data_IF_720257849415
#
_entry.id   IF_720257849415
#
_cell.length_a   1.000
_cell.length_b   1.000
_cell.length_c   1.000
_cell.angle_alpha   90.00
_cell.angle_beta   90.00
_cell.angle_gamma   90.00
#
_symmetry.space_group_name_H-M   'P 1'
#
loop_
_entity.id
_entity.type
_entity.pdbx_description
1 polymer ?
#
# COMPACT_ATOMS: atom_id res chain seq x y z
N UNK A 1 -9.70 -26.68 -8.10
CA UNK A 1 -10.62 -26.92 -9.73
C UNK A 1 -10.49 -28.80 -9.41
N UNK A 2 -12.03 -28.76 -9.96
CA UNK A 2 -11.69 -30.66 -9.46
C UNK A 2 -11.91 -30.72 -11.48
N UNK A 3 -10.35 -31.47 -11.90
CA UNK A 3 -10.74 -32.02 -13.04
C UNK A 3 -11.21 -33.42 -13.55
N UNK A 4 -11.35 -34.00 -14.60
CA UNK A 4 -12.26 -34.28 -15.07
C UNK A 4 -11.29 -35.55 -15.85
N UNK A 5 -11.08 -36.87 -16.10
CA UNK A 5 -10.41 -38.09 -16.30
C UNK A 5 -10.96 -39.02 -16.82
N UNK A 6 -11.17 -39.70 -17.46
CA UNK A 6 -11.38 -41.33 -17.82
C UNK A 6 -10.72 -41.93 -18.93
N UNK A 7 -10.50 -42.96 -18.64
CA UNK A 7 -10.15 -44.07 -19.45
C UNK A 7 -10.78 -44.99 -19.91
N UNK A 8 -10.25 -45.21 -21.32
CA UNK A 8 -11.23 -46.35 -22.02
C UNK A 8 -11.84 -47.55 -21.81
N UNK A 9 -10.51 -48.42 -21.32
CA UNK A 9 -10.38 -49.66 -20.46
C UNK A 9 -10.86 -49.78 -18.92
N UNK A 10 -10.88 -48.17 -18.38
CA UNK A 10 -10.96 -48.13 -16.91
C UNK A 10 -10.02 -48.51 -16.44
N UNK A 11 -8.83 -48.08 -16.80
CA UNK A 11 -7.46 -48.22 -16.27
C UNK A 11 -7.76 -47.45 -14.89
N UNK A 12 -6.45 -47.48 -14.30
CA UNK A 12 -6.36 -46.15 -12.80
C UNK A 12 -5.91 -45.00 -13.52
N UNK A 13 -6.30 -43.92 -13.41
CA UNK A 13 -5.97 -42.63 -13.70
C UNK A 13 -5.23 -42.16 -12.77
N UNK A 14 -3.75 -41.50 -12.41
CA UNK A 14 -2.72 -40.92 -11.92
C UNK A 14 -2.83 -39.14 -12.87
N UNK A 15 -2.95 -38.60 -11.39
CA UNK A 15 -2.72 -37.36 -11.81
C UNK A 15 -1.27 -36.77 -11.22
N UNK A 16 -0.35 -36.61 -12.71
CA UNK A 16 0.75 -36.06 -12.16
C UNK A 16 0.88 -34.67 -11.48
N UNK A 17 2.30 -34.40 -11.00
CA UNK A 17 2.00 -32.73 -10.51
C UNK A 17 2.41 -31.75 -11.73
N UNK A 18 1.59 -31.18 -11.38
CA UNK A 18 1.24 -30.01 -12.67
C UNK A 18 2.48 -29.55 -12.95
N UNK A 19 2.45 -29.17 -14.22
CA UNK A 19 3.86 -27.85 -14.81
C UNK A 19 3.10 -26.51 -14.94
N UNK A 20 3.46 -25.54 -13.58
CA UNK A 20 3.14 -24.39 -13.73
C UNK A 20 4.50 -23.36 -14.08
N UNK A 21 3.97 -22.63 -15.51
CA UNK A 21 4.56 -21.59 -15.91
C UNK A 21 4.45 -20.06 -15.22
N UNK A 22 4.57 -19.63 -14.56
CA UNK A 22 4.78 -18.47 -13.92
C UNK A 22 4.98 -18.20 -12.25
N UNK A 23 4.77 -16.89 -11.87
CA UNK A 23 5.04 -16.58 -10.18
C UNK A 23 3.68 -17.68 -9.34
N UNK A 24 3.83 -19.24 -9.44
CA UNK A 24 2.90 -19.66 -8.34
C UNK A 24 3.31 -21.00 -8.09
N UNK A 25 2.41 -21.38 -7.40
CA UNK A 25 2.69 -22.90 -6.97
C UNK A 25 1.25 -23.63 -6.86
N UNK A 26 1.57 -24.94 -7.11
CA UNK A 26 0.70 -25.72 -6.97
C UNK A 26 0.97 -27.15 -7.05
N UNK A 27 -0.58 -28.14 -6.65
CA UNK A 27 -0.46 -28.92 -6.67
C UNK A 27 -2.03 -29.66 -7.10
N UNK A 28 -2.18 -31.27 -7.74
CA UNK A 28 -3.35 -31.99 -7.68
C UNK A 28 -2.96 -32.93 -6.92
N UNK A 29 -3.92 -32.97 -6.12
CA UNK A 29 -4.45 -34.46 -5.12
C UNK A 29 -5.00 -35.97 -5.76
N UNK A 30 -4.94 -36.83 -5.32
CA UNK A 30 -5.48 -38.17 -5.50
C UNK A 30 -6.48 -37.97 -5.81
N UNK A 31 -7.59 -37.51 -5.69
CA UNK A 31 -8.98 -36.82 -6.24
C UNK A 31 -8.85 -35.98 -7.24
N UNK A 32 -7.97 -35.46 -7.92
CA UNK A 32 -7.93 -34.54 -9.19
C UNK A 32 -8.15 -33.35 -8.63
N UNK A 33 -8.45 -32.79 -7.46
CA UNK A 33 -8.41 -31.41 -7.19
C UNK A 33 -7.07 -30.62 -7.45
N UNK A 34 -7.20 -29.59 -8.62
CA UNK A 34 -5.95 -28.98 -8.87
C UNK A 34 -6.30 -27.47 -7.76
N UNK A 35 -5.27 -27.45 -6.96
CA UNK A 35 -4.85 -25.94 -6.37
C UNK A 35 -3.42 -25.31 -6.63
N UNK A 36 -3.97 -24.25 -6.87
CA UNK A 36 -3.19 -23.03 -7.60
C UNK A 36 -2.85 -22.36 -6.31
N UNK A 37 -1.51 -21.87 -6.05
CA UNK A 37 -1.82 -20.23 -5.10
C UNK A 37 -0.51 -19.36 -6.03
N UNK A 38 -0.72 -18.65 -6.77
CA UNK A 38 0.12 -17.40 -6.80
C UNK A 38 0.79 -16.90 -6.09
N UNK A 39 2.12 -16.30 -6.61
CA UNK A 39 2.68 -14.95 -5.64
C UNK A 39 2.24 -14.60 -4.86
N UNK A 40 2.66 -13.60 -3.79
CA UNK A 40 2.02 -12.56 -2.94
C UNK A 40 2.01 -11.44 -4.09
N UNK A 41 0.90 -10.88 -4.59
CA UNK A 41 0.78 -9.44 -4.84
C UNK A 41 1.21 -9.92 -7.13
N UNK A 42 1.29 -10.97 -6.82
CA UNK A 42 1.08 -11.34 -8.78
C UNK A 42 0.04 -11.39 -8.82
N UNK A 43 -0.29 -10.34 -10.01
CA UNK A 43 -1.08 -10.50 -11.53
C UNK A 43 -0.69 -10.75 -12.75
N UNK A 44 -1.28 -11.29 -13.32
CA UNK A 44 -1.15 -11.56 -14.84
C UNK A 44 -1.26 -13.07 -14.89
N UNK A 45 -1.38 -13.66 -16.14
CA UNK A 45 -1.54 -14.97 -16.55
C UNK A 45 -0.20 -15.76 -16.29
N UNK A 46 -0.83 -16.92 -15.73
CA UNK A 46 -0.41 -18.12 -15.23
C UNK A 46 -0.38 -19.25 -16.62
N UNK A 47 0.26 -20.06 -16.82
CA UNK A 47 0.17 -21.03 -17.61
C UNK A 47 -0.26 -22.60 -16.93
N UNK A 48 -0.67 -23.13 -16.92
CA UNK A 48 -0.89 -24.80 -16.46
C UNK A 48 -0.78 -25.67 -17.01
N UNK A 49 -0.12 -26.90 -16.95
CA UNK A 49 -0.61 -27.70 -17.83
C UNK A 49 -0.62 -29.01 -17.48
N UNK A 50 -1.48 -29.62 -17.34
CA UNK A 50 -2.11 -30.87 -16.20
C UNK A 50 -1.39 -32.40 -17.50
N UNK A 51 -0.98 -33.21 -16.63
CA UNK A 51 -0.88 -34.39 -17.02
C UNK A 51 -1.60 -35.77 -16.60
N UNK A 52 -2.30 -36.36 -17.08
CA UNK A 52 -2.39 -37.83 -16.31
C UNK A 52 -2.15 -38.77 -16.92
N UNK A 53 -1.84 -39.97 -16.30
CA UNK A 53 -1.47 -41.52 -17.08
C UNK A 53 -1.87 -42.29 -16.30
N UNK A 54 -2.46 -43.64 -16.89
CA UNK A 54 -2.65 -45.14 -16.71
C UNK A 54 -1.51 -45.95 -16.25
N UNK A 55 -0.25 -45.65 -16.15
CA UNK A 55 1.13 -46.15 -15.78
C UNK A 55 1.65 -46.50 -17.80
N UNK A 56 0.95 -46.97 -18.32
CA UNK A 56 1.19 -46.93 -19.72
C UNK A 56 1.61 -45.96 -21.06
N UNK A 57 0.75 -45.29 -20.51
CA UNK A 57 0.48 -44.33 -21.68
C UNK A 57 0.44 -42.46 -20.58
N UNK A 58 0.79 -41.64 -21.66
CA UNK A 58 0.01 -40.10 -21.11
C UNK A 58 -1.23 -39.50 -22.20
N UNK A 59 -1.67 -38.69 -21.19
CA UNK A 59 -2.20 -37.54 -22.15
C UNK A 59 -2.13 -36.17 -20.74
N UNK A 60 -2.15 -34.91 -21.85
CA UNK A 60 -1.90 -33.86 -20.96
C UNK A 60 -2.55 -32.59 -22.12
N UNK A 61 -3.10 -31.20 -21.22
CA UNK A 61 -3.92 -30.46 -21.64
C UNK A 61 -3.31 -29.04 -20.88
N UNK A 62 -3.85 -28.10 -21.57
CA UNK A 62 -2.98 -26.50 -20.76
C UNK A 62 -3.68 -26.00 -21.09
N UNK A 63 -4.20 -24.95 -20.30
CA UNK A 63 -4.99 -23.86 -20.03
C UNK A 63 -4.01 -22.29 -18.71
N UNK A 64 -4.86 -21.32 -19.38
CA UNK A 64 -3.91 -19.94 -18.65
C UNK A 64 -5.19 -20.01 -17.35
N UNK A 65 -4.75 -19.51 -16.48
CA UNK A 65 -5.30 -18.76 -15.08
C UNK A 65 -5.09 -17.30 -14.89
N UNK A 66 -5.89 -16.20 -15.01
CA UNK A 66 -5.83 -14.94 -14.71
C UNK A 66 -5.74 -14.80 -13.85
N UNK A 67 -5.19 -14.05 -12.92
CA UNK A 67 -5.17 -13.42 -12.06
C UNK A 67 -5.29 -11.92 -11.87
N UNK A 68 -6.23 -11.88 -11.54
CA UNK A 68 -6.82 -10.23 -11.54
C UNK A 68 -5.99 -9.23 -10.60
N UNK A 69 -5.37 -8.32 -10.45
CA UNK A 69 -4.89 -7.59 -9.68
C UNK A 69 -5.79 -7.21 -8.81
N UNK A 70 -5.53 -6.31 -7.60
CA UNK A 70 -6.35 -5.97 -6.45
C UNK A 70 -5.57 -4.98 -5.65
N UNK A 71 -5.96 -3.91 -5.90
CA UNK A 71 -5.14 -2.66 -5.16
C UNK A 71 -4.80 -3.20 -3.59
N UNK A 72 -3.36 -3.06 -3.68
CA UNK A 72 -2.76 -2.57 -2.10
C UNK A 72 -3.17 -1.14 -1.36
N UNK A 73 -3.54 -0.76 -1.03
CA UNK A 73 -3.53 0.09 0.26
C UNK A 73 -2.00 1.03 0.12
N UNK A 74 -1.21 2.12 -0.48
CA UNK A 74 -0.05 2.54 0.12
C UNK A 74 0.30 2.37 1.51
N UNK A 75 2.24 2.33 2.05
CA UNK A 75 2.18 2.29 3.06
C UNK A 75 3.20 3.52 3.55
N UNK A 76 2.70 4.22 4.40
CA UNK A 76 3.54 5.93 4.97
C UNK A 76 4.49 4.83 5.83
N UNK A 77 5.80 6.17 5.40
CA UNK A 77 6.94 5.91 6.21
C UNK A 77 6.69 6.68 7.20
N UNK A 78 7.22 6.19 8.69
CA UNK A 78 6.83 6.66 10.03
C UNK A 78 7.69 7.96 9.87
N UNK A 79 6.68 9.01 10.60
CA UNK A 79 7.38 10.49 10.58
C UNK A 79 7.35 10.85 11.92
N UNK A 80 8.53 11.56 12.21
CA UNK A 80 8.72 11.96 13.60
C UNK A 80 8.20 12.96 14.29
N UNK A 81 7.63 13.55 15.33
CA UNK A 81 7.38 15.23 15.66
C UNK A 81 8.38 16.10 15.31
N UNK A 82 7.32 16.97 14.77
CA UNK A 82 7.90 17.98 14.09
C UNK A 82 7.77 19.32 15.43
N UNK A 83 9.14 20.39 15.55
CA UNK A 83 9.14 21.36 16.26
C UNK A 83 9.81 22.27 15.85
N UNK A 84 9.31 23.61 15.52
CA UNK A 84 9.59 25.26 15.36
C UNK A 84 9.35 25.90 15.91
N UNK A 85 10.37 27.18 16.04
CA UNK A 85 9.89 28.91 16.58
C UNK A 85 8.62 29.18 16.02
N UNK A 86 7.91 29.64 17.09
CA UNK A 86 6.47 30.46 16.93
C UNK A 86 6.97 31.82 15.47
N UNK A 87 6.19 32.21 14.45
CA UNK A 87 6.85 33.44 13.47
C UNK A 87 7.53 32.81 12.65
N UNK A 88 8.25 30.85 12.33
CA UNK A 88 8.46 30.93 11.39
C UNK A 88 7.62 29.47 10.88
N UNK A 89 8.67 28.30 9.92
CA UNK A 89 8.31 27.71 9.63
C UNK A 89 9.38 26.77 9.63
N UNK A 90 8.52 25.05 9.04
CA UNK A 90 10.30 24.17 8.78
C UNK A 90 9.14 23.46 7.84
N UNK A 91 9.72 22.49 7.08
CA UNK A 91 9.83 21.78 6.04
C UNK A 91 10.20 20.32 6.46
N UNK A 92 8.89 19.22 6.32
CA UNK A 92 9.32 18.01 6.17
C UNK A 92 9.15 17.22 5.14
N UNK A 93 9.92 16.10 4.36
CA UNK A 93 9.73 15.23 3.25
C UNK A 93 9.16 14.05 4.18
N UNK A 94 8.38 13.11 3.58
CA UNK A 94 7.91 12.34 3.72
C UNK A 94 7.55 11.54 2.66
N UNK A 95 7.55 9.82 2.79
CA UNK A 95 7.60 9.05 1.33
C UNK A 95 6.51 7.67 2.26
N UNK A 96 6.55 7.02 0.79
CA UNK A 96 5.52 6.00 0.95
C UNK A 96 5.77 5.24 -0.06
N UNK A 97 5.74 3.69 -0.03
CA UNK A 97 5.18 2.85 -0.95
C UNK A 97 4.41 1.90 -1.45
N UNK A 98 4.10 1.45 -2.44
CA UNK A 98 3.12 0.85 -3.01
C UNK A 98 3.49 -0.06 -4.01
N UNK A 99 2.74 -1.12 -3.81
CA UNK A 99 2.81 -2.15 -4.36
C UNK A 99 2.69 -2.11 -5.56
N UNK A 100 1.31 -1.45 -6.12
CA UNK A 100 0.88 -1.36 -7.28
C UNK A 100 0.66 -0.24 -8.17
N UNK A 101 1.23 1.16 -7.68
CA UNK A 101 1.39 1.76 -7.74
C UNK A 101 2.37 3.13 -7.05
N UNK A 102 3.18 4.01 -8.43
CA UNK A 102 4.21 4.72 -8.74
C UNK A 102 3.75 6.16 -7.94
N UNK A 103 2.06 6.36 -8.30
CA UNK A 103 1.72 8.12 -8.28
C UNK A 103 1.22 7.67 -6.65
N UNK A 104 1.88 8.79 -5.90
CA UNK A 104 1.39 8.78 -4.45
C UNK A 104 0.73 10.26 -4.52
N UNK A 105 -0.28 10.57 -3.75
CA UNK A 105 -0.59 11.84 -3.20
C UNK A 105 -0.19 11.75 -1.81
N UNK A 106 -0.28 13.04 -1.47
CA UNK A 106 0.24 13.47 -0.02
C UNK A 106 -1.26 14.09 0.29
N UNK A 107 -1.49 14.36 1.46
CA UNK A 107 -2.19 15.50 2.29
C UNK A 107 -1.65 16.15 3.85
N UNK A 108 -2.68 17.11 4.36
CA UNK A 108 -2.24 17.46 5.63
C UNK A 108 -3.23 18.00 6.01
N UNK A 109 -3.77 17.83 7.29
CA UNK A 109 -5.02 18.12 7.93
C UNK A 109 -4.92 18.55 9.69
N UNK A 110 -4.54 19.56 9.73
CA UNK A 110 -4.54 20.30 10.96
C UNK A 110 -5.44 19.93 11.94
N UNK A 111 -5.02 19.75 13.03
CA UNK A 111 -6.25 19.69 14.30
C UNK A 111 -6.98 21.04 15.13
N UNK A 112 -5.84 21.85 14.48
CA UNK A 112 -6.01 23.41 15.16
C UNK A 112 -5.66 24.27 14.46
N UNK A 113 -6.74 25.43 14.39
CA UNK A 113 -6.68 26.52 13.44
C UNK A 113 -5.42 27.30 13.37
N UNK A 114 -4.73 27.03 14.93
CA UNK A 114 -3.25 27.76 15.03
C UNK A 114 -2.32 27.40 14.13
N UNK A 115 -2.12 25.88 13.52
CA UNK A 115 -1.55 25.08 12.55
C UNK A 115 -1.61 25.37 11.38
N UNK A 116 -0.76 25.44 10.81
CA UNK A 116 -0.92 25.55 9.21
C UNK A 116 -0.12 24.64 8.96
N UNK A 117 -0.24 23.75 8.07
CA UNK A 117 0.07 23.20 7.13
C UNK A 117 -0.15 23.22 5.22
N UNK A 118 0.87 23.04 4.46
CA UNK A 118 0.98 22.94 2.90
C UNK A 118 1.63 22.05 2.52
N UNK A 119 1.11 21.17 1.92
CA UNK A 119 1.78 20.14 0.67
C UNK A 119 1.61 20.29 -0.51
N UNK A 120 3.28 20.33 -0.68
CA UNK A 120 3.87 19.97 -2.37
C UNK A 120 4.49 19.30 -2.67
N UNK A 121 4.02 17.78 -3.35
CA UNK A 121 4.38 16.65 -3.89
C UNK A 121 4.85 16.36 -2.23
N UNK A 122 5.78 15.67 -2.29
CA UNK A 122 6.07 15.20 -1.04
C UNK A 122 7.02 15.83 0.22
N UNK A 123 7.14 17.42 0.20
CA UNK A 123 7.19 18.16 0.89
C UNK A 123 5.70 18.75 2.11
N UNK A 124 6.17 18.65 2.91
CA UNK A 124 4.65 19.78 3.83
C UNK A 124 5.70 20.51 4.66
N UNK A 125 5.07 21.99 4.37
CA UNK A 125 5.44 22.55 4.96
C UNK A 125 4.77 23.13 6.11
N UNK A 126 5.21 23.21 7.10
CA UNK A 126 4.71 23.61 8.62
C UNK A 126 5.04 25.12 9.12
N UNK A 127 3.39 25.86 9.22
CA UNK A 127 4.34 27.21 10.31
C UNK A 127 2.64 27.53 11.15
N UNK A 128 2.65 28.43 12.47
CA UNK A 128 1.95 29.02 12.81
C UNK A 128 1.05 29.98 12.55
N UNK A 129 -0.25 30.45 13.14
CA UNK A 129 -0.71 31.69 13.48
C UNK A 129 0.51 32.90 14.36
N UNK A 130 0.75 33.57 13.32
CA UNK A 130 1.58 34.61 14.40
C UNK A 130 1.32 34.44 15.70
N UNK A 131 2.30 35.16 16.77
CA UNK A 131 2.38 34.89 17.86
C UNK A 131 1.88 33.49 18.55
N UNK A 132 1.33 32.36 18.00
CA UNK A 132 1.27 31.18 18.27
C UNK A 132 2.42 30.74 18.82
N UNK A 133 2.10 29.76 20.31
CA UNK A 133 3.22 28.89 20.51
C UNK A 133 1.98 27.97 21.44
N UNK A 134 2.81 26.23 21.40
CA UNK A 134 1.94 25.46 21.71
C UNK A 134 2.34 23.74 21.35
N UNK A 135 1.28 23.19 21.41
CA UNK A 135 1.43 21.71 21.21
C UNK A 135 -0.19 21.70 20.08
N UNK A 136 0.60 21.05 19.05
CA UNK A 136 -1.15 20.70 18.05
C UNK A 136 -0.60 18.79 17.46
N UNK A 137 -1.45 18.67 16.98
CA UNK A 137 -1.31 17.51 15.52
C UNK A 137 -1.64 17.99 14.35
N UNK A 138 -1.58 17.21 13.22
CA UNK A 138 -1.38 16.92 12.41
C UNK A 138 -1.84 15.53 11.66
N UNK A 139 -2.78 15.31 10.64
CA UNK A 139 -3.08 14.08 10.05
C UNK A 139 -2.94 14.09 8.74
N UNK A 140 -1.68 13.19 8.51
CA UNK A 140 -0.77 13.10 7.31
C UNK A 140 -1.52 12.16 6.74
N UNK A 141 -1.75 12.07 5.52
CA UNK A 141 -1.92 10.76 4.48
C UNK A 141 -1.65 10.65 3.65
N UNK A 142 -1.38 9.90 3.08
CA UNK A 142 -0.91 9.23 1.55
C UNK A 142 -1.91 8.57 0.80
N UNK A 143 -2.45 8.67 -0.24
CA UNK A 143 -3.43 7.93 -1.16
C UNK A 143 -2.57 7.98 -2.51
N UNK A 144 -2.76 6.47 -3.12
CA UNK A 144 -2.99 6.23 -4.16
C UNK A 144 -3.84 6.46 -5.52
N UNK A 145 -4.11 6.40 -6.60
CA UNK A 145 -5.36 6.86 -7.97
C UNK A 145 -6.09 5.92 -7.86
N UNK A 146 -6.25 5.04 -6.81
CA UNK A 146 -7.32 3.63 -6.95
C UNK A 146 -8.06 3.99 -5.84
N UNK A 147 -7.74 4.61 -4.63
CA UNK A 147 -8.27 5.03 -3.28
C UNK A 147 -8.11 4.30 -1.99
N UNK A 148 -6.81 3.46 -2.56
CA UNK A 148 -6.33 2.90 -1.13
C UNK A 148 -5.74 4.02 -0.30
N UNK A 149 -5.48 3.78 0.49
CA UNK A 149 -5.00 5.48 1.94
C UNK A 149 -4.00 4.94 3.42
N UNK A 150 -3.33 5.55 3.53
CA UNK A 150 -2.19 4.87 4.96
C UNK A 150 -2.12 6.29 5.12
N UNK A 151 -2.44 6.91 6.66
CA UNK A 151 -2.36 8.11 7.66
C UNK A 151 -1.63 8.10 8.53
N UNK A 152 -1.07 8.86 9.11
CA UNK A 152 -0.04 9.07 10.60
C UNK A 152 -0.45 10.48 10.98
N UNK A 153 -0.82 10.39 12.47
CA UNK A 153 -0.74 11.87 13.08
C UNK A 153 0.25 12.38 13.26
N UNK A 154 0.71 13.31 13.36
CA UNK A 154 2.44 14.11 13.63
C UNK A 154 1.84 15.09 14.86
N UNK A 155 2.68 15.07 15.84
CA UNK A 155 2.73 16.12 16.94
C UNK A 155 3.95 17.39 16.33
N UNK A 156 3.26 18.39 16.36
CA UNK A 156 3.60 19.66 16.51
C UNK A 156 3.57 20.45 17.58
N UNK A 157 5.26 20.61 17.93
CA UNK A 157 5.22 21.76 18.69
C UNK A 157 5.13 23.12 18.25
N UNK A 158 4.75 24.26 18.30
CA UNK A 158 5.60 25.51 18.23
C UNK A 158 6.15 26.07 19.78
N UNK A 159 7.58 26.24 19.33
CA UNK A 159 8.29 27.03 20.56
C UNK A 159 8.27 28.41 20.79
N UNK A 160 8.00 28.97 21.94
CA UNK A 160 7.89 30.47 22.23
C UNK A 160 9.46 31.35 21.67
N UNK A 161 8.99 32.50 21.00
CA UNK A 161 9.85 33.44 21.03
C UNK A 161 9.95 34.66 21.32
N UNK A 162 10.73 35.38 21.42
CA UNK A 162 10.30 36.64 22.60
C UNK A 162 10.30 38.03 21.72
N UNK A 163 8.76 38.33 21.63
CA UNK A 163 8.28 39.81 20.85
C UNK A 163 8.85 40.57 21.80
N UNK A 164 8.79 42.07 21.05
CA UNK A 164 9.10 43.21 21.44
C UNK A 164 7.97 43.84 21.87
N UNK A 165 7.71 44.48 23.33
CA UNK A 165 6.79 45.07 23.97
C UNK A 165 6.68 46.19 22.90
N UNK A 166 4.46 46.15 22.53
CA UNK A 166 3.91 47.40 21.95
C UNK A 166 3.24 48.27 22.75
N UNK A 167 3.68 49.95 22.78
CA UNK A 167 3.06 50.81 23.71
C UNK A 167 2.04 51.14 22.71
N UNK A 168 1.18 50.87 23.56
CA UNK A 168 -0.44 51.40 22.85
C UNK A 168 -0.44 52.72 23.25
N UNK A 169 -1.26 53.89 22.83
CA UNK A 169 -1.24 55.25 22.43
C UNK A 169 -1.98 55.35 23.90
N UNK A 170 -1.36 57.13 24.58
CA UNK A 170 -1.41 57.22 25.59
C UNK A 170 -2.12 58.19 25.55
N UNK A 171 -3.70 58.27 25.97
CA UNK A 171 -4.84 59.28 25.73
C UNK A 171 -4.33 59.92 26.91
N UNK A 172 -4.63 61.58 26.14
CA UNK A 172 -4.29 62.82 27.16
C UNK A 172 -5.69 63.55 27.65
#
# INVERSE_FOLDING_TARGET
>A
YQLQASDPDNDLILYLPPNITGPASGNIDDDGVLTVIPNLNYNGIINITITISDEQETDSDSFDLDVVAVNDDPILDFINSVSFPEDNSTIIAVSAIDVDSENLFYSCSPTSDDIICNVNNNEITFSATPDYNGIGSALITVSDVQGGEDSQSVQITVNPTNDNPILNNIEN
#
